data_IF_125406530675
#
_entry.id   IF_125406530675
#
_cell.length_a   1.000
_cell.length_b   1.000
_cell.length_c   1.000
_cell.angle_alpha   90.00
_cell.angle_beta   90.00
_cell.angle_gamma   90.00
#
_symmetry.space_group_name_H-M   'P 1'
#
loop_
_entity.id
_entity.type
_entity.pdbx_description
1 polymer ?
#
# COMPACT_ATOMS: atom_id res chain seq x y z
N UNK A 1 9.49 -3.65 14.99
CA UNK A 1 10.29 -4.04 14.20
C UNK A 1 9.80 -5.85 14.68
N UNK A 2 10.01 -6.66 13.93
CA UNK A 2 9.73 -8.05 14.20
C UNK A 2 11.03 -8.87 14.15
N UNK A 3 10.96 -8.89 15.26
CA UNK A 3 11.61 -9.72 16.01
C UNK A 3 10.46 -11.34 15.89
N UNK A 4 11.20 -12.02 14.42
CA UNK A 4 11.71 -13.35 14.26
C UNK A 4 12.14 -14.51 13.25
N UNK A 5 13.23 -15.13 13.39
CA UNK A 5 13.29 -16.41 12.59
C UNK A 5 12.78 -17.05 11.73
N UNK A 6 11.97 -16.00 10.67
CA UNK A 6 10.93 -16.77 9.72
C UNK A 6 11.38 -16.81 8.41
N UNK A 7 11.61 -17.64 8.20
CA UNK A 7 12.34 -18.25 6.61
C UNK A 7 11.58 -17.29 5.87
N UNK A 8 11.93 -16.76 4.80
CA UNK A 8 11.11 -15.92 4.03
C UNK A 8 11.89 -17.17 2.28
N UNK A 9 10.22 -17.04 1.97
CA UNK A 9 10.72 -17.40 0.58
C UNK A 9 10.12 -16.76 -0.76
N UNK A 10 11.30 -16.82 -1.36
CA UNK A 10 11.14 -16.00 -2.69
C UNK A 10 10.24 -16.86 -3.65
N UNK A 11 9.67 -16.89 -4.09
CA UNK A 11 8.53 -18.11 -5.23
C UNK A 11 8.33 -17.05 -6.19
N UNK A 12 7.75 -17.52 -7.63
CA UNK A 12 8.00 -17.25 -9.14
C UNK A 12 6.48 -17.73 -9.13
N UNK A 13 5.23 -16.28 -9.12
CA UNK A 13 4.05 -16.53 -9.90
C UNK A 13 3.34 -16.14 -11.08
N UNK A 14 2.32 -16.49 -11.78
CA UNK A 14 1.67 -15.50 -12.65
C UNK A 14 1.56 -13.66 -12.67
N UNK A 15 1.79 -13.22 -11.93
CA UNK A 15 2.12 -11.67 -11.38
C UNK A 15 3.20 -11.24 -11.50
N UNK A 16 4.48 -11.96 -11.58
CA UNK A 16 5.48 -11.33 -11.14
C UNK A 16 6.13 -12.69 -9.59
N UNK A 17 7.59 -12.36 -9.28
CA UNK A 17 8.03 -12.45 -7.66
C UNK A 17 6.82 -12.23 -6.83
N UNK A 18 7.20 -12.89 -5.93
CA UNK A 18 6.29 -12.51 -4.54
C UNK A 18 7.33 -13.10 -3.62
N UNK A 19 7.50 -12.30 -2.12
CA UNK A 19 8.14 -13.12 -0.92
C UNK A 19 7.11 -13.61 0.09
N UNK A 20 7.06 -14.39 0.55
CA UNK A 20 6.21 -15.07 1.53
C UNK A 20 7.21 -15.39 3.02
N UNK A 21 6.67 -14.52 4.23
CA UNK A 21 7.08 -14.93 5.25
C UNK A 21 6.51 -16.00 5.89
N UNK A 22 7.20 -17.05 6.43
CA UNK A 22 6.56 -18.39 7.01
C UNK A 22 6.52 -19.41 6.23
N UNK A 23 6.66 -20.37 7.13
CA UNK A 23 6.18 -22.21 6.61
C UNK A 23 4.85 -22.02 6.36
N UNK A 24 4.45 -22.52 4.83
CA UNK A 24 2.84 -23.84 4.88
C UNK A 24 2.44 -24.24 6.12
N UNK A 25 1.85 -23.58 7.05
CA UNK A 25 1.65 -24.05 8.09
C UNK A 25 -0.25 -23.84 8.39
N UNK A 26 -1.08 -25.10 7.79
CA UNK A 26 -2.22 -24.86 7.09
C UNK A 26 -3.01 -23.84 8.65
N UNK A 27 -3.30 -22.53 8.17
CA UNK A 27 -4.24 -21.87 8.80
C UNK A 27 -3.82 -20.81 8.91
N UNK A 28 -2.62 -20.24 9.09
CA UNK A 28 -1.70 -19.11 9.00
C UNK A 28 -1.73 -17.63 8.16
N UNK A 29 -2.59 -16.78 8.25
CA UNK A 29 -2.34 -15.69 7.42
C UNK A 29 -0.76 -15.52 6.78
N UNK A 30 -0.83 -16.16 6.25
CA UNK A 30 0.97 -16.08 5.41
C UNK A 30 1.24 -14.32 5.03
N UNK A 31 2.04 -13.76 5.49
CA UNK A 31 2.38 -12.37 4.95
C UNK A 31 3.12 -12.21 3.90
N UNK A 32 2.55 -12.05 2.88
CA UNK A 32 3.33 -12.20 1.20
C UNK A 32 2.95 -10.31 0.99
N UNK A 33 4.40 -9.74 0.41
CA UNK A 33 5.20 -9.38 -0.87
C UNK A 33 4.72 -9.46 -2.04
N UNK A 34 4.55 -8.50 -3.19
CA UNK A 34 4.55 -8.64 -4.60
C UNK A 34 5.99 -8.09 -4.48
N UNK A 35 6.79 -9.03 -5.34
CA UNK A 35 7.87 -8.12 -5.92
C UNK A 35 7.67 -8.00 -7.54
N UNK A 36 6.82 -7.24 -7.86
CA UNK A 36 6.42 -7.32 -9.22
C UNK A 36 7.50 -6.55 -10.00
N UNK A 37 8.52 -5.46 -9.78
CA UNK A 37 9.20 -4.69 -10.39
C UNK A 37 10.84 -5.26 -10.61
N UNK A 38 11.03 -6.52 -9.59
CA UNK A 38 11.67 -7.09 -10.21
C UNK A 38 11.93 -8.04 -11.46
N UNK A 39 13.02 -7.87 -11.95
CA UNK A 39 13.19 -8.65 -13.80
C UNK A 39 14.02 -9.74 -13.34
N UNK A 40 15.07 -9.36 -12.27
CA UNK A 40 15.83 -10.43 -12.00
C UNK A 40 16.05 -11.30 -10.47
N UNK A 41 15.89 -12.46 -10.04
CA UNK A 41 16.00 -12.53 -9.02
C UNK A 41 17.43 -12.50 -7.83
N UNK A 42 18.67 -12.47 -9.22
CA UNK A 42 19.68 -12.51 -8.71
C UNK A 42 20.04 -11.39 -7.61
N UNK A 43 20.04 -10.29 -8.32
CA UNK A 43 20.13 -9.27 -8.02
C UNK A 43 19.16 -8.54 -6.22
N UNK A 44 17.76 -9.48 -5.99
CA UNK A 44 17.16 -9.11 -4.55
C UNK A 44 18.10 -9.67 -3.65
N UNK A 45 18.50 -9.26 -2.93
CA UNK A 45 19.26 -9.20 -1.15
C UNK A 45 17.67 -9.88 -0.24
N UNK A 46 17.87 -10.66 0.50
CA UNK A 46 16.98 -10.73 1.42
C UNK A 46 16.58 -9.54 2.11
N UNK A 47 16.97 -8.58 2.40
CA UNK A 47 17.11 -7.02 2.77
C UNK A 47 16.12 -6.42 1.93
N UNK A 48 16.30 -6.16 0.84
CA UNK A 48 14.84 -5.70 -0.19
C UNK A 48 13.36 -6.27 -0.01
N UNK A 49 13.85 -7.63 0.07
CA UNK A 49 12.57 -8.48 0.51
C UNK A 49 11.74 -7.96 1.60
N UNK A 50 12.64 -8.04 3.00
CA UNK A 50 12.06 -7.56 3.95
C UNK A 50 11.73 -6.12 4.17
N UNK A 51 12.27 -5.36 3.35
CA UNK A 51 12.05 -4.21 3.00
C UNK A 51 10.42 -3.58 2.67
N UNK A 52 10.19 -4.19 1.55
CA UNK A 52 8.78 -4.48 0.60
C UNK A 52 7.61 -5.16 1.76
N UNK A 53 8.40 -6.30 2.46
CA UNK A 53 7.58 -6.40 3.62
C UNK A 53 6.43 -6.15 4.25
N UNK A 54 7.26 -4.65 5.03
CA UNK A 54 7.11 -3.48 5.85
C UNK A 54 5.94 -2.54 5.20
N UNK A 55 5.04 -2.65 3.98
CA UNK A 55 4.19 -2.36 3.42
C UNK A 55 3.46 -2.86 3.25
N UNK A 56 1.89 -1.90 3.64
CA UNK A 56 1.89 -0.56 3.58
C UNK A 56 1.89 -0.19 5.16
N UNK A 57 2.63 0.71 4.91
CA UNK A 57 3.20 1.57 6.20
C UNK A 57 2.50 3.05 6.52
N UNK A 58 1.85 2.68 7.69
CA UNK A 58 1.26 3.96 8.25
C UNK A 58 1.99 5.84 8.28
N UNK A 59 1.80 6.15 7.17
CA UNK A 59 2.43 8.14 7.82
C UNK A 59 2.07 8.40 8.48
N UNK A 60 0.83 8.51 8.79
CA UNK A 60 0.15 9.14 9.81
C UNK A 60 -1.49 9.69 9.62
N UNK A 61 -1.85 10.46 10.23
CA UNK A 61 -3.34 10.58 9.28
C UNK A 61 -3.49 11.94 8.89
N UNK A 62 -4.76 12.35 7.97
CA UNK A 62 -4.77 13.19 7.10
C UNK A 62 -5.27 14.14 8.29
N UNK A 63 -4.98 15.82 8.59
CA UNK A 63 -5.47 16.73 9.44
C UNK A 63 -6.81 17.24 8.90
N UNK A 64 -7.82 16.92 7.76
CA UNK A 64 -8.24 17.48 7.66
C UNK A 64 -9.76 16.31 7.53
N UNK A 65 -9.10 14.83 7.59
CA UNK A 65 -10.47 14.27 7.87
C UNK A 65 -10.36 13.01 8.49
N UNK A 66 -9.01 12.80 9.58
CA UNK A 66 -8.38 11.96 10.54
C UNK A 66 -8.13 10.86 10.12
N UNK A 67 -8.61 10.54 8.54
CA UNK A 67 -8.16 9.52 7.84
C UNK A 67 -6.38 8.64 7.68
N UNK A 68 -6.09 7.63 7.68
CA UNK A 68 -4.92 7.11 7.50
C UNK A 68 -4.32 7.26 6.14
N UNK A 69 -3.48 7.64 5.95
CA UNK A 69 -2.50 8.17 5.01
C UNK A 69 -1.74 7.05 4.58
N UNK A 70 -1.56 5.88 3.95
CA UNK A 70 -1.03 4.97 3.85
C UNK A 70 -0.08 5.05 2.79
N UNK A 71 1.45 4.23 2.83
CA UNK A 71 2.33 4.42 1.82
C UNK A 71 2.56 3.19 1.30
N UNK A 72 2.31 2.74 0.02
CA UNK A 72 2.03 1.32 -0.64
C UNK A 72 2.68 0.88 -1.39
N UNK A 73 3.68 0.10 -1.73
CA UNK A 73 4.45 -0.36 -2.85
C UNK A 73 3.72 -1.11 -3.87
N UNK A 74 3.36 -0.96 -5.34
CA UNK A 74 2.91 -1.40 -6.51
C UNK A 74 3.84 -1.67 -7.58
N UNK A 75 3.84 -2.04 -8.80
CA UNK A 75 4.50 -2.39 -9.99
C UNK A 75 4.96 -0.47 -10.49
N UNK A 76 4.50 0.27 -10.31
CA UNK A 76 5.03 1.36 -10.76
C UNK A 76 5.58 2.28 -10.08
N UNK A 77 5.83 1.59 -8.38
CA UNK A 77 6.91 2.58 -7.11
C UNK A 77 6.24 2.32 -6.31
N UNK A 78 6.12 3.36 -5.04
CA UNK A 78 5.62 4.05 -4.27
C UNK A 78 4.61 4.46 -4.26
N UNK A 79 3.62 4.88 -3.62
CA UNK A 79 2.19 5.29 -3.58
C UNK A 79 1.60 5.74 -2.48
N UNK A 80 1.21 6.75 -2.10
CA UNK A 80 0.65 7.30 -0.95
C UNK A 80 -1.14 7.37 -1.43
N UNK A 81 -2.04 5.95 -0.48
CA UNK A 81 -3.37 5.91 -0.39
C UNK A 81 -3.55 6.44 0.78
N UNK A 82 -4.77 7.68 0.24
CA UNK A 82 -5.27 8.58 1.14
C UNK A 82 -7.39 7.91 0.75
N UNK A 83 -8.18 7.27 1.91
CA UNK A 83 -9.34 6.21 1.54
C UNK A 83 -9.18 5.98 0.09
N UNK A 84 -9.99 7.57 -1.43
CA UNK A 84 -10.14 6.37 -2.52
C UNK A 84 -9.29 6.99 -3.31
N UNK A 85 -8.22 8.20 -2.98
CA UNK A 85 -7.22 8.91 -3.25
C UNK A 85 -6.01 8.19 -3.58
N UNK A 86 -4.80 8.17 -4.67
CA UNK A 86 -3.70 7.33 -4.72
C UNK A 86 -3.29 8.78 -5.48
N UNK A 87 -1.78 8.92 -4.29
CA UNK A 87 -0.83 9.95 -5.08
C UNK A 87 0.23 8.64 -5.26
N UNK A 88 0.84 8.58 -6.70
CA UNK A 88 1.99 8.46 -6.88
C UNK A 88 3.02 8.91 -6.49
N UNK A 89 4.53 8.57 -5.77
CA UNK A 89 5.53 8.86 -5.46
C UNK A 89 6.14 9.10 -6.78
N UNK A 90 6.95 9.73 -7.23
CA UNK A 90 7.74 10.41 -7.81
C UNK A 90 9.00 9.34 -7.79
N UNK A 91 9.43 8.36 -8.61
CA UNK A 91 10.69 7.70 -8.52
C UNK A 91 11.98 8.32 -8.40
N UNK A 92 12.18 9.65 -8.20
CA UNK A 92 13.21 10.05 -7.35
C UNK A 92 13.49 10.65 -6.10
N UNK A 93 12.21 10.04 -5.34
CA UNK A 93 12.22 10.56 -4.30
C UNK A 93 12.22 9.15 -3.74
N UNK A 94 12.95 9.23 -2.13
CA UNK A 94 12.91 8.13 -1.64
C UNK A 94 11.50 8.17 -0.94
N UNK A 95 11.66 6.36 -0.31
CA UNK A 95 9.99 6.65 0.10
C UNK A 95 10.32 6.47 1.66
N UNK A 96 11.38 6.32 2.18
CA UNK A 96 11.58 6.48 3.44
C UNK A 96 11.73 7.83 3.85
N UNK A 97 11.80 9.11 3.33
CA UNK A 97 12.40 10.13 3.37
C UNK A 97 10.88 10.65 3.40
N UNK A 98 10.02 10.23 2.71
CA UNK A 98 8.64 11.15 2.71
C UNK A 98 7.93 10.60 4.31
N UNK A 99 7.53 12.37 4.53
CA UNK A 99 6.96 12.43 5.57
C UNK A 99 5.39 12.87 5.24
N UNK A 100 4.25 13.12 6.48
CA UNK A 100 3.11 13.38 6.00
C UNK A 100 2.62 14.46 5.21
N UNK A 101 3.49 15.29 5.70
CA UNK A 101 3.32 16.75 4.79
C UNK A 101 3.74 16.92 3.06
N UNK A 102 4.52 16.10 3.21
CA UNK A 102 4.98 15.78 1.61
C UNK A 102 3.82 14.70 1.10
N UNK A 103 3.59 13.54 1.46
CA UNK A 103 2.14 12.89 0.97
C UNK A 103 1.36 13.56 0.84
N UNK A 104 0.58 14.39 1.95
CA UNK A 104 -0.15 15.96 2.14
C UNK A 104 -0.20 16.48 0.80
N UNK A 105 0.81 16.80 0.21
CA UNK A 105 1.31 17.38 -0.75
C UNK A 105 1.06 16.76 -2.08
N UNK A 106 1.69 15.56 -2.03
CA UNK A 106 1.32 14.80 -3.46
C UNK A 106 0.16 14.73 -3.55
N UNK A 107 -0.94 14.41 -2.02
CA UNK A 107 -2.61 13.72 -2.35
C UNK A 107 -3.03 15.12 -3.13
N UNK A 108 -2.82 16.44 -2.52
CA UNK A 108 -3.64 17.55 -3.19
C UNK A 108 -2.84 18.13 -4.61
N UNK A 109 -1.88 17.43 -5.25
CA UNK A 109 -1.48 17.78 -6.56
C UNK A 109 -2.34 17.57 -7.51
N UNK A 110 -1.42 17.20 -8.60
CA UNK A 110 -2.67 17.01 -10.17
C UNK A 110 -2.59 15.70 -10.64
N UNK A 111 -1.61 15.05 -9.86
CA UNK A 111 -1.09 13.57 -10.50
C UNK A 111 -2.20 12.41 -9.51
N UNK A 112 -2.83 12.80 -8.63
CA UNK A 112 -3.63 11.89 -8.20
C UNK A 112 -5.04 10.59 -8.51
N UNK A 113 -4.68 9.83 -8.59
CA UNK A 113 -5.82 8.98 -9.22
C UNK A 113 -6.85 8.36 -8.14
N UNK A 114 -7.84 8.75 -8.15
CA UNK A 114 -9.18 8.82 -7.36
C UNK A 114 -10.01 7.41 -8.16
N UNK A 115 -9.84 6.65 -7.25
CA UNK A 115 -10.51 5.23 -7.30
C UNK A 115 -12.10 5.19 -6.78
N UNK A 116 -12.98 4.65 -7.22
CA UNK A 116 -14.42 4.50 -7.09
C UNK A 116 -15.08 5.64 -7.90
N UNK A 117 -16.64 5.48 -7.65
CA UNK A 117 -17.69 5.99 -8.42
C UNK A 117 -17.75 7.33 -7.42
N UNK A 118 -17.65 8.86 -7.43
CA UNK A 118 -18.37 9.87 -6.75
C UNK A 118 -19.22 9.52 -5.99
N UNK A 119 -19.27 9.06 -4.42
CA UNK A 119 -20.30 9.37 -3.43
C UNK A 119 -21.52 10.71 -4.32
N UNK A 120 -22.10 10.49 -4.91
CA UNK A 120 -23.56 11.04 -5.33
C UNK A 120 -23.95 11.79 -3.94
N UNK A 121 -24.04 12.62 -3.56
CA UNK A 121 -24.91 13.00 -2.29
C UNK A 121 -25.95 11.89 -2.07
N UNK A 122 -25.97 11.33 -0.90
CA UNK A 122 -26.81 10.43 -0.44
C UNK A 122 -27.81 11.07 -0.41
N UNK A 123 -28.78 11.76 -1.27
CA UNK A 123 -30.60 12.11 -0.78
C UNK A 123 -31.18 11.72 0.11
N UNK A 124 -31.18 12.33 1.29
CA UNK A 124 -31.66 12.07 2.49
C UNK A 124 -33.49 11.91 1.77
N UNK A 125 -33.43 10.48 1.44
CA UNK A 125 -34.95 10.42 1.84
C UNK A 125 -35.42 9.81 3.26
N UNK A 126 -36.79 10.78 3.55
CA UNK A 126 -36.80 10.27 5.25
C UNK A 126 -38.09 9.65 4.88
N UNK A 127 -38.13 8.25 5.76
CA UNK A 127 -38.94 7.36 5.50
C UNK A 127 -40.52 7.57 5.45
N UNK A 128 -41.30 7.54 4.30
CA UNK A 128 -42.74 7.68 4.40
C UNK A 128 -43.41 6.48 5.00
N UNK A 129 -43.82 6.70 6.51
CA UNK A 129 -44.83 5.94 7.39
C UNK A 129 -46.69 5.94 6.67
N UNK A 130 -46.90 4.74 6.32
CA UNK A 130 -48.44 4.68 5.83
C UNK A 130 -48.93 4.90 6.79
N UNK A 131 -50.55 5.04 7.09
CA UNK A 131 -51.23 4.85 7.83
C UNK A 131 -52.71 4.36 7.15
#
# INVERSE_FOLDING_TARGET
>A
MPDSDEKVFLKQGPYGYYVQVGEDKKGLYLKRASLSDIKDVDSVTIEDAIDILQYPKILGKHPDDDHPVLMTHSKVGFNIRHRRTLAPVPKNTDPKKITLKEALKLLSGKNVKKFGRPKGKAANKEPIEWH
#
